data_IF_535208910048
#
_entry.id   IF_535208910048
#
_cell.length_a   1.000
_cell.length_b   1.000
_cell.length_c   1.000
_cell.angle_alpha   90.00
_cell.angle_beta   90.00
_cell.angle_gamma   90.00
#
_symmetry.space_group_name_H-M   'P 1'
#
loop_
_entity.id
_entity.type
_entity.pdbx_description
1 polymer ?
#
# COMPACT_ATOMS: atom_id res chain seq x y z
N UNK A 1 23.24 -15.05 -11.76
CA UNK A 1 23.50 -14.58 -13.11
C UNK A 1 24.27 -15.37 -14.11
N UNK A 2 24.04 -15.41 -15.29
CA UNK A 2 24.70 -16.21 -16.30
C UNK A 2 25.73 -15.14 -17.02
N UNK A 3 26.87 -15.92 -16.29
CA UNK A 3 28.40 -15.22 -16.53
C UNK A 3 28.86 -15.13 -17.98
N UNK A 4 28.03 -15.47 -18.92
CA UNK A 4 28.26 -15.82 -20.21
C UNK A 4 27.60 -14.32 -21.30
N UNK A 5 26.72 -13.62 -20.53
CA UNK A 5 25.95 -12.77 -21.19
C UNK A 5 26.30 -11.50 -20.98
N UNK A 6 25.87 -10.57 -21.98
CA UNK A 6 26.05 -9.34 -21.68
C UNK A 6 25.30 -8.36 -20.97
N UNK A 7 25.08 -7.25 -20.18
CA UNK A 7 24.03 -6.70 -19.36
C UNK A 7 22.75 -6.39 -20.53
N UNK A 8 22.98 -6.19 -21.82
CA UNK A 8 22.28 -5.84 -22.75
C UNK A 8 21.57 -7.22 -23.06
N UNK A 9 21.78 -8.45 -22.58
CA UNK A 9 21.52 -9.62 -23.10
C UNK A 9 20.21 -9.88 -21.85
N UNK A 10 20.24 -9.22 -20.82
CA UNK A 10 19.45 -9.40 -19.52
C UNK A 10 18.04 -8.95 -19.33
N UNK A 11 17.24 -10.08 -19.60
CA UNK A 11 15.97 -9.39 -19.07
C UNK A 11 15.73 -8.90 -17.97
N UNK A 12 14.32 -8.12 -17.67
CA UNK A 12 14.09 -6.87 -16.84
C UNK A 12 14.83 -7.34 -15.16
N UNK A 13 14.33 -8.81 -14.75
CA UNK A 13 14.11 -9.29 -13.54
C UNK A 13 15.70 -9.39 -13.29
N UNK A 14 16.34 -10.04 -14.41
CA UNK A 14 17.97 -9.60 -14.41
C UNK A 14 18.46 -8.95 -14.11
N UNK A 15 18.24 -7.70 -14.86
CA UNK A 15 18.66 -6.34 -14.67
C UNK A 15 18.64 -6.02 -13.25
N UNK A 16 17.06 -6.33 -12.86
CA UNK A 16 16.97 -5.35 -11.16
C UNK A 16 17.39 -6.08 -10.32
N UNK A 17 17.99 -8.04 -10.14
CA UNK A 17 18.78 -7.96 -9.51
C UNK A 17 20.24 -7.81 -9.51
N UNK A 18 20.90 -7.73 -10.55
CA UNK A 18 22.15 -6.99 -11.15
C UNK A 18 22.52 -5.70 -10.13
N UNK A 19 21.26 -4.95 -10.65
CA UNK A 19 21.18 -3.49 -9.91
C UNK A 19 21.12 -3.56 -8.21
N UNK A 20 20.44 -4.67 -7.38
CA UNK A 20 20.14 -4.80 -6.13
C UNK A 20 21.47 -5.69 -5.20
N UNK A 21 22.32 -6.45 -6.43
CA UNK A 21 23.76 -6.95 -5.93
C UNK A 21 25.02 -5.64 -6.30
N UNK A 22 24.44 -4.86 -6.70
CA UNK A 22 25.62 -3.84 -7.12
C UNK A 22 25.11 -3.06 -5.89
N UNK A 23 24.33 -3.09 -5.59
CA UNK A 23 23.86 -2.05 -4.35
C UNK A 23 24.09 -2.53 -3.25
N UNK A 24 24.04 -3.66 -2.41
CA UNK A 24 24.37 -4.70 -1.93
C UNK A 24 25.64 -5.13 -1.82
N UNK A 25 26.35 -4.62 -2.64
CA UNK A 25 28.01 -4.84 -2.64
C UNK A 25 28.91 -3.94 -1.75
N UNK A 26 28.20 -2.94 -1.12
CA UNK A 26 28.96 -2.32 0.04
C UNK A 26 28.28 -2.39 1.41
N UNK A 27 29.02 -2.02 2.35
CA UNK A 27 27.94 -1.55 3.29
C UNK A 27 27.00 -0.81 3.90
N UNK A 28 26.20 -1.16 2.92
CA UNK A 28 24.98 -0.20 3.10
C UNK A 28 23.57 -0.29 3.97
N UNK A 29 23.40 0.96 4.39
CA UNK A 29 22.60 0.93 5.53
C UNK A 29 21.10 1.37 4.78
N UNK A 30 20.72 1.93 3.76
CA UNK A 30 20.01 2.51 3.12
C UNK A 30 20.00 2.29 2.07
N UNK A 31 18.74 1.38 1.42
CA UNK A 31 17.75 1.50 0.06
C UNK A 31 16.73 2.12 -0.37
N UNK A 32 17.39 3.28 -1.52
CA UNK A 32 16.43 3.70 -2.01
C UNK A 32 16.10 3.16 -3.42
N UNK A 33 14.46 2.86 -3.68
CA UNK A 33 13.88 2.13 -4.75
C UNK A 33 12.84 2.71 -5.32
N UNK A 34 13.22 2.98 -7.23
CA UNK A 34 11.90 3.17 -7.13
C UNK A 34 11.35 2.17 -8.42
N UNK A 35 10.52 1.93 -8.08
CA UNK A 35 9.49 0.96 -8.54
C UNK A 35 9.67 -0.62 -8.80
N UNK A 36 10.68 -1.07 -7.98
CA UNK A 36 11.86 -2.09 -8.48
C UNK A 36 11.21 -3.36 -8.63
N UNK A 37 9.69 -3.80 -8.14
CA UNK A 37 9.08 -4.66 -8.66
C UNK A 37 8.56 -4.71 -10.34
N UNK A 38 7.81 -3.88 -10.63
CA UNK A 38 7.34 -3.75 -11.58
C UNK A 38 7.51 -3.93 -12.29
N UNK A 39 6.49 -4.60 -13.15
CA UNK A 39 7.02 -5.49 -14.84
C UNK A 39 7.68 -6.78 -14.63
N UNK A 40 8.11 -7.06 -13.70
CA UNK A 40 8.48 -8.22 -13.01
C UNK A 40 7.75 -8.98 -13.26
N UNK A 41 8.19 -10.86 -13.70
CA UNK A 41 7.26 -11.98 -13.38
C UNK A 41 7.15 -12.03 -12.03
N UNK A 42 6.05 -12.94 -11.29
CA UNK A 42 5.91 -13.23 -10.08
C UNK A 42 6.88 -13.80 -9.60
N UNK A 43 7.28 -15.16 -9.87
CA UNK A 43 8.73 -15.71 -8.97
C UNK A 43 9.79 -14.87 -9.17
N UNK A 44 10.35 -13.81 -9.69
CA UNK A 44 11.27 -13.03 -9.91
C UNK A 44 10.98 -12.13 -9.06
N UNK A 45 9.88 -11.29 -8.52
CA UNK A 45 9.14 -10.29 -7.76
C UNK A 45 9.09 -10.68 -6.39
N UNK A 46 8.65 -11.89 -6.59
CA UNK A 46 8.64 -12.95 -4.72
C UNK A 46 10.24 -13.11 -4.57
N UNK A 47 11.58 -13.22 -5.19
CA UNK A 47 12.91 -13.35 -4.94
C UNK A 47 13.23 -12.03 -4.63
N UNK A 48 12.81 -11.14 -4.82
CA UNK A 48 13.44 -9.75 -4.86
C UNK A 48 12.65 -8.99 -3.67
N UNK A 49 11.70 -9.28 -3.19
CA UNK A 49 10.73 -9.06 -2.11
C UNK A 49 11.48 -9.70 -0.80
N UNK A 50 11.73 -10.76 -1.24
CA UNK A 50 12.66 -11.64 -0.04
C UNK A 50 14.16 -11.19 0.16
N UNK A 51 14.68 -10.41 -0.71
CA UNK A 51 15.82 -9.96 -0.43
C UNK A 51 15.67 -9.00 0.69
N UNK A 52 14.80 -8.17 -0.33
CA UNK A 52 14.20 -6.66 0.83
C UNK A 52 14.23 -7.49 2.48
N UNK A 53 13.24 -7.98 2.55
CA UNK A 53 12.31 -8.36 3.88
C UNK A 53 14.08 -9.08 4.58
N UNK A 54 14.96 -10.17 4.38
CA UNK A 54 16.32 -10.60 4.38
C UNK A 54 17.18 -8.95 5.09
N UNK A 55 17.29 -7.57 3.90
CA UNK A 55 17.93 -6.98 4.07
C UNK A 55 17.71 -6.28 5.64
N UNK A 56 16.42 -6.17 5.76
CA UNK A 56 15.60 -5.36 7.03
C UNK A 56 15.46 -5.98 8.40
N UNK A 57 16.43 -7.12 8.31
CA UNK A 57 16.44 -7.97 9.74
C UNK A 57 17.39 -7.71 10.33
N UNK A 58 18.44 -6.88 9.73
CA UNK A 58 19.53 -6.21 10.59
C UNK A 58 19.16 -4.52 10.95
N UNK A 59 19.26 -4.23 12.01
CA UNK A 59 18.50 -3.10 12.97
C UNK A 59 18.34 -1.85 12.54
N UNK A 60 19.67 -1.48 11.90
CA UNK A 60 20.10 -0.43 11.24
C UNK A 60 20.28 -0.55 9.58
N UNK A 61 19.17 -1.26 9.11
CA UNK A 61 19.17 -1.14 8.17
C UNK A 61 17.86 -0.35 7.68
N UNK A 62 17.38 -0.06 6.88
CA UNK A 62 16.31 0.58 6.18
C UNK A 62 16.02 0.43 4.64
N UNK A 63 14.66 -0.12 4.26
CA UNK A 63 14.52 0.44 2.19
C UNK A 63 13.31 1.42 2.73
N UNK A 64 13.91 2.41 2.09
CA UNK A 64 12.37 3.17 0.92
C UNK A 64 11.98 2.94 -0.10
N UNK A 65 11.24 2.05 -0.41
CA UNK A 65 10.42 1.87 -1.48
C UNK A 65 9.19 2.36 -1.82
N UNK A 66 9.38 3.25 -3.42
CA UNK A 66 7.92 3.53 -4.23
C UNK A 66 7.59 2.26 -4.67
N UNK A 67 6.19 2.16 -4.49
CA UNK A 67 5.53 0.96 -5.85
C UNK A 67 4.08 1.01 -5.47
N UNK A 68 3.32 0.98 -7.12
CA UNK A 68 2.19 1.13 -7.03
C UNK A 68 1.35 -0.28 -6.92
N UNK A 69 2.14 -1.44 -6.36
CA UNK A 69 1.86 -2.32 -6.12
C UNK A 69 1.68 -2.74 -4.70
N UNK A 70 0.05 -2.49 -4.17
CA UNK A 70 -0.38 -2.66 -2.65
C UNK A 70 0.19 -4.47 -2.48
N UNK A 71 0.17 -5.38 -3.01
CA UNK A 71 0.44 -6.74 -2.47
C UNK A 71 1.92 -6.68 -2.15
N UNK A 72 2.80 -5.77 -3.07
CA UNK A 72 4.58 -5.89 -2.13
C UNK A 72 4.34 -4.98 -1.24
N UNK A 73 3.55 -3.70 -0.92
CA UNK A 73 4.36 -2.62 0.19
C UNK A 73 3.54 -3.73 1.31
N UNK A 74 2.23 -4.26 1.67
CA UNK A 74 1.68 -4.84 2.49
C UNK A 74 2.58 -6.16 2.60
N UNK A 75 3.37 -6.37 2.14
CA UNK A 75 4.13 -7.83 2.18
C UNK A 75 5.41 -6.68 3.29
N UNK A 76 5.57 -6.32 2.26
CA UNK A 76 7.33 -5.47 3.01
C UNK A 76 7.46 -3.97 4.33
N UNK A 77 6.06 -3.69 3.83
CA UNK A 77 6.06 -2.11 4.53
C UNK A 77 6.12 -2.37 6.16
N UNK A 78 6.35 -1.47 6.88
CA UNK A 78 6.02 -1.39 8.06
C UNK A 78 5.27 0.46 8.26
N UNK A 79 5.88 1.30 7.33
CA UNK A 79 5.11 2.50 7.55
C UNK A 79 4.61 2.73 5.92
N UNK A 80 3.37 3.27 5.46
CA UNK A 80 2.97 3.95 3.95
C UNK A 80 2.69 5.17 4.26
N UNK A 81 3.62 5.89 3.01
CA UNK A 81 3.16 7.16 2.75
C UNK A 81 3.00 6.94 1.77
N UNK A 82 1.35 7.61 1.63
CA UNK A 82 0.97 8.22 0.67
C UNK A 82 1.07 9.39 0.10
N UNK A 83 1.92 9.97 -1.11
CA UNK A 83 1.60 11.32 -2.15
C UNK A 83 0.84 11.37 -3.05
N UNK A 84 -0.10 12.02 -3.31
CA UNK A 84 -0.87 12.32 -4.36
C UNK A 84 -0.33 13.86 -4.85
N UNK A 85 -0.30 14.32 -6.10
CA UNK A 85 -0.25 15.26 -6.38
C UNK A 85 0.53 16.65 -5.96
N UNK A 86 1.67 15.92 -5.43
CA UNK A 86 2.87 16.62 -4.32
C UNK A 86 2.61 17.24 -3.40
N UNK A 87 1.31 16.10 -2.64
CA UNK A 87 0.87 16.33 -1.40
C UNK A 87 1.34 14.84 -0.61
N UNK A 88 1.22 14.45 0.70
CA UNK A 88 1.51 13.57 1.72
C UNK A 88 0.05 13.66 2.16
N UNK A 89 -1.13 12.65 1.52
CA UNK A 89 -2.35 12.34 2.18
C UNK A 89 -2.12 11.43 3.57
N UNK A 90 -1.26 10.90 3.76
CA UNK A 90 -1.62 9.56 4.52
C UNK A 90 -0.10 9.37 5.15
N UNK A 91 0.56 9.21 6.31
CA UNK A 91 1.67 8.78 6.72
C UNK A 91 1.62 7.92 7.98
N UNK A 92 1.38 6.75 7.98
CA UNK A 92 0.93 5.86 8.99
C UNK A 92 1.46 4.63 9.06
N UNK A 93 1.80 4.07 10.01
CA UNK A 93 2.13 2.88 10.86
C UNK A 93 1.14 1.69 9.97
N UNK A 94 1.45 0.50 8.62
CA UNK A 94 0.70 -0.42 8.22
C UNK A 94 -0.38 -1.00 8.88
N UNK A 95 -0.07 -1.51 10.34
CA UNK A 95 -0.77 -2.34 10.98
C UNK A 95 -1.95 -1.84 11.64
N UNK A 96 -1.64 -0.67 11.56
CA UNK A 96 -2.80 0.46 12.19
C UNK A 96 -3.97 0.78 11.25
N UNK A 97 -2.95 1.16 9.97
CA UNK A 97 -3.95 0.62 9.34
C UNK A 97 -5.24 0.46 8.59
N UNK A 98 -4.62 -0.99 8.71
CA UNK A 98 -4.85 -2.21 8.03
C UNK A 98 -6.38 -3.06 9.77
N UNK A 99 -6.05 -1.91 10.15
CA UNK A 99 -6.51 -2.71 11.83
C UNK A 99 -8.21 -1.66 12.23
N UNK A 100 -7.58 -0.33 11.86
CA UNK A 100 -8.12 0.64 12.34
C UNK A 100 -9.37 0.87 11.58
N UNK A 101 -8.88 0.43 9.83
CA UNK A 101 -10.03 1.09 8.83
C UNK A 101 -10.64 0.07 8.43
N UNK A 102 -12.17 -0.28 8.02
CA UNK A 102 -13.08 -0.94 7.53
C UNK A 102 -14.47 -0.42 6.42
N UNK A 103 -14.57 -1.13 5.74
CA UNK A 103 -15.43 -0.93 4.66
C UNK A 103 -17.20 -1.10 5.31
N UNK A 104 -17.97 -0.53 5.73
CA UNK A 104 -19.07 -0.41 5.77
C UNK A 104 -20.14 -0.55 4.56
N UNK A 105 -20.32 -1.38 4.58
CA UNK A 105 -21.54 -1.82 3.18
C UNK A 105 -23.39 -1.64 3.44
N UNK A 106 -23.77 -0.55 3.00
CA UNK A 106 -25.17 -0.02 3.48
C UNK A 106 -25.91 0.79 2.53
N UNK A 107 -27.03 0.82 2.70
CA UNK A 107 -27.60 2.03 2.30
C UNK A 107 -27.77 3.03 2.43
N UNK A 108 -27.50 3.82 1.39
CA UNK A 108 -27.56 5.53 1.20
C UNK A 108 -28.44 6.40 2.56
N UNK A 109 -29.24 6.06 2.67
CA UNK A 109 -29.59 6.53 4.08
C UNK A 109 -29.34 6.14 5.53
N UNK A 110 -28.62 4.93 5.52
CA UNK A 110 -27.44 4.60 6.51
C UNK A 110 -26.43 4.73 6.32
N UNK A 111 -25.83 5.09 5.16
CA UNK A 111 -24.60 6.02 5.34
C UNK A 111 -24.56 7.77 5.45
N UNK A 112 -25.61 8.19 5.59
CA UNK A 112 -25.89 9.11 5.95
C UNK A 112 -25.82 9.79 7.55
N UNK A 113 -26.16 8.76 7.98
CA UNK A 113 -26.32 8.39 9.49
C UNK A 113 -24.90 7.74 10.16
N UNK A 114 -23.98 7.80 9.33
CA UNK A 114 -22.55 7.49 9.96
C UNK A 114 -21.82 9.15 10.30
N UNK A 115 -21.48 8.71 11.57
CA UNK A 115 -20.64 9.74 12.29
C UNK A 115 -19.41 10.40 11.28
N UNK A 116 -19.84 11.62 9.97
CA UNK A 116 -18.92 12.17 9.82
C UNK A 116 -17.74 12.22 10.18
N UNK A 117 -17.63 12.11 11.28
CA UNK A 117 -15.70 12.05 11.64
C UNK A 117 -15.17 11.01 11.63
N UNK A 118 -15.92 10.46 11.57
CA UNK A 118 -15.02 8.31 11.09
C UNK A 118 -14.84 8.39 9.75
N UNK A 119 -16.23 8.68 8.65
CA UNK A 119 -15.84 9.13 7.26
C UNK A 119 -14.65 9.50 6.97
N UNK A 120 -14.00 8.05 6.23
CA UNK A 120 -13.04 9.01 5.16
C UNK A 120 -12.87 8.91 3.70
N UNK A 121 -13.97 8.32 3.26
CA UNK A 121 -14.48 8.67 1.97
C UNK A 121 -15.54 7.23 1.57
N UNK A 122 -16.48 7.72 0.24
CA UNK A 122 -17.92 6.99 0.37
C UNK A 122 -17.62 6.46 -1.60
N UNK A 123 -18.34 5.57 -1.69
CA UNK A 123 -18.08 5.00 -2.57
C UNK A 123 -19.64 4.22 -3.19
N UNK A 124 -20.83 5.19 -4.00
CA UNK A 124 -22.24 4.86 -4.61
C UNK A 124 -22.08 3.81 -5.63
N UNK A 125 -22.63 2.63 -5.85
CA UNK A 125 -22.84 1.98 -6.70
C UNK A 125 -24.05 1.73 -6.56
N UNK A 126 -24.90 0.54 -8.00
CA UNK A 126 -26.00 0.59 -8.13
C UNK A 126 -26.82 0.25 -7.40
N UNK A 127 -26.40 -0.74 -6.71
CA UNK A 127 -27.14 -1.47 -5.42
C UNK A 127 -26.51 -1.10 -3.98
N UNK A 128 -25.78 -0.48 -3.51
CA UNK A 128 -25.07 -0.28 -2.52
C UNK A 128 -24.08 0.89 -2.34
N UNK A 129 -24.08 1.42 -0.79
CA UNK A 129 -23.16 2.67 -0.72
C UNK A 129 -21.68 1.77 0.03
N UNK A 130 -20.43 2.01 -0.24
CA UNK A 130 -19.32 1.54 0.41
C UNK A 130 -19.16 2.71 0.96
N UNK A 131 -18.91 2.43 2.09
CA UNK A 131 -17.99 3.50 3.33
C UNK A 131 -16.95 3.28 3.90
N UNK A 132 -15.74 3.77 3.58
CA UNK A 132 -14.50 3.81 4.10
C UNK A 132 -14.26 4.37 5.54
N UNK A 133 -14.62 3.73 6.92
CA UNK A 133 -14.52 4.59 8.27
C UNK A 133 -13.11 4.26 8.63
N UNK A 134 -12.73 4.68 9.74
CA UNK A 134 -11.57 4.72 10.31
C UNK A 134 -12.44 4.15 12.20
N UNK A 135 -11.65 3.93 12.75
CA UNK A 135 -12.06 3.05 13.93
C UNK A 135 -13.33 2.24 14.02
N UNK A 136 -13.07 1.49 13.71
CA UNK A 136 -14.17 0.19 12.61
C UNK A 136 -14.81 -0.09 14.24
N UNK A 137 -13.77 -0.67 15.19
CA UNK A 137 -14.08 -1.75 16.12
C UNK A 137 -15.64 -0.72 17.02
N UNK A 138 -15.42 0.32 16.78
CA UNK A 138 -16.73 1.01 17.37
C UNK A 138 -18.27 0.93 17.16
N UNK A 139 -17.81 0.95 15.40
CA UNK A 139 -18.98 0.37 14.69
C UNK A 139 -19.35 -1.16 14.38
N UNK A 140 -18.37 -2.02 14.75
CA UNK A 140 -18.38 -3.54 14.55
C UNK A 140 -19.42 -3.86 15.57
N UNK A 141 -20.16 -2.99 16.82
CA UNK A 141 -20.58 -3.12 17.37
C UNK A 141 -22.22 -3.17 17.57
N UNK A 142 -22.46 -2.20 16.41
CA UNK A 142 -23.89 -1.70 15.73
C UNK A 142 -24.64 -2.54 15.28
N UNK A 143 -25.95 -2.63 15.75
CA UNK A 143 -27.04 -3.96 15.17
C UNK A 143 -26.98 -3.51 13.33
N UNK A 144 -26.63 -3.99 12.52
CA UNK A 144 -27.41 -4.08 11.56
C UNK A 144 -26.67 -3.11 10.36
N UNK A 145 -25.48 -3.08 10.86
CA UNK A 145 -23.98 -3.27 9.50
C UNK A 145 -23.19 -3.94 9.62
N UNK A 146 -23.21 -3.79 8.25
CA UNK A 146 -22.15 -5.41 7.71
C UNK A 146 -20.66 -4.29 7.65
N UNK A 147 -19.36 -4.63 8.10
CA UNK A 147 -18.45 -4.24 8.24
C UNK A 147 -17.38 -5.28 7.86
N UNK A 148 -16.78 -4.71 6.78
CA UNK A 148 -15.50 -5.69 5.98
C UNK A 148 -14.07 -4.75 6.62
N UNK A 149 -12.84 -6.04 6.79
CA UNK A 149 -11.75 -5.47 6.68
C UNK A 149 -11.49 -4.49 5.50
N UNK A 150 -11.06 -3.06 5.65
CA UNK A 150 -10.30 -2.69 4.20
C UNK A 150 -9.17 -3.21 4.05
N UNK A 151 -9.42 -3.62 2.82
CA UNK A 151 -7.39 -3.55 2.13
C UNK A 151 -6.63 -2.14 2.20
N UNK A 152 -5.59 -2.63 1.70
CA UNK A 152 -4.42 -1.32 1.64
C UNK A 152 -5.13 -0.51 0.58
N UNK A 153 -5.45 -1.30 -0.70
CA UNK A 153 -5.60 -0.60 -1.90
C UNK A 153 -7.05 0.21 -1.63
N UNK A 154 -7.85 -0.24 -0.75
CA UNK A 154 -8.99 0.16 -0.64
C UNK A 154 -9.13 1.77 0.34
N UNK A 155 -8.11 1.55 1.57
CA UNK A 155 -7.75 2.73 2.15
C UNK A 155 -7.17 3.67 0.99
N UNK A 156 -6.26 3.12 0.08
CA UNK A 156 -5.44 4.37 -0.58
C UNK A 156 -6.63 4.83 -1.84
N UNK A 157 -7.35 4.20 -2.02
CA UNK A 157 -8.09 4.68 -3.08
C UNK A 157 -9.24 5.64 -2.55
N UNK A 158 -9.76 5.56 -1.09
CA UNK A 158 -10.68 6.64 -0.86
C UNK A 158 -9.98 7.31 -0.47
N UNK A 159 -9.36 7.02 0.19
CA UNK A 159 -8.16 8.64 0.93
C UNK A 159 -7.69 9.63 -0.68
N UNK A 160 -7.54 9.24 -1.92
CA UNK A 160 -7.18 9.54 -2.97
C UNK A 160 -8.80 10.55 -3.74
N UNK A 161 -9.29 9.87 -3.34
CA UNK A 161 -10.85 10.27 -3.62
C UNK A 161 -11.26 11.61 -3.01
N UNK A 162 -11.38 11.03 -1.48
CA UNK A 162 -11.79 12.30 -0.74
C UNK A 162 -10.91 13.46 -1.13
N UNK A 163 -9.15 13.35 -0.86
CA UNK A 163 -8.67 14.30 -0.88
C UNK A 163 -8.72 15.47 -2.29
N UNK A 164 -9.34 14.81 -3.71
CA UNK A 164 -10.02 15.52 -4.06
C UNK A 164 -10.92 16.45 -4.49
N UNK A 165 -12.34 15.20 -3.74
CA UNK A 165 -13.79 16.18 -3.53
C UNK A 165 -13.30 17.27 -2.70
N UNK A 166 -12.47 17.54 -1.55
CA UNK A 166 -12.27 18.57 -0.98
C UNK A 166 -12.00 19.82 -1.14
N UNK A 167 -11.59 20.00 -2.51
CA UNK A 167 -10.67 20.82 -3.58
C UNK A 167 -11.64 21.17 -4.13
N UNK A 168 -13.22 20.61 -4.57
CA UNK A 168 -14.09 21.24 -5.39
C UNK A 168 -15.20 22.04 -4.60
N UNK A 169 -14.80 22.23 -3.47
CA UNK A 169 -15.50 23.11 -2.20
C UNK A 169 -14.95 24.03 -1.95
#
# INVERSE_FOLDING_TARGET
LPGKKTVKEFSRGMKMKLSIAAALSHQTKLLILDEATSGLDPVVRSEILDIFQEFIQEEDHTVFLSSHITSDIERIADYILLIHKGRILLFEDKDTLLYEYGIVRCTREQADRLDQKQVVGRRENQFETEVLVKNVRELQEKPGLVVDRASLEDILLFTVKNGMEEKRR
#
